data_IF_598291835081
#
_entry.id   IF_598291835081
#
_cell.length_a   1.000
_cell.length_b   1.000
_cell.length_c   1.000
_cell.angle_alpha   90.00
_cell.angle_beta   90.00
_cell.angle_gamma   90.00
#
_symmetry.space_group_name_H-M   'P 1'
#
loop_
_entity.id
_entity.type
_entity.pdbx_description
1 polymer ?
#
# COMPACT_ATOMS: atom_id res chain seq x y z
N UNK A 1 -23.75 23.60 -13.12
CA UNK A 1 -23.27 22.18 -13.93
C UNK A 1 -22.91 20.97 -12.64
N UNK A 2 -23.80 19.79 -12.98
CA UNK A 2 -23.28 18.88 -11.50
C UNK A 2 -21.97 18.79 -11.49
N UNK A 3 -21.25 18.68 -10.40
CA UNK A 3 -20.01 18.43 -10.13
C UNK A 3 -19.66 17.20 -10.37
N UNK A 4 -18.61 16.49 -11.30
CA UNK A 4 -18.64 15.08 -11.74
C UNK A 4 -18.25 14.57 -10.43
N UNK A 5 -18.98 13.42 -9.85
CA UNK A 5 -19.10 12.73 -9.18
C UNK A 5 -17.62 11.84 -9.12
N UNK A 6 -17.02 11.91 -7.99
CA UNK A 6 -15.77 10.80 -8.08
C UNK A 6 -16.21 9.58 -8.25
N UNK A 7 -15.57 8.36 -8.94
CA UNK A 7 -15.74 7.57 -9.15
C UNK A 7 -15.18 6.43 -7.89
N UNK A 8 -16.18 5.79 -7.48
CA UNK A 8 -15.47 4.75 -6.33
C UNK A 8 -15.31 3.51 -6.65
N UNK A 9 -14.11 2.81 -6.60
CA UNK A 9 -14.25 1.54 -6.97
C UNK A 9 -13.71 0.55 -5.46
N UNK A 10 -13.70 -0.71 -5.40
CA UNK A 10 -12.95 -1.62 -5.36
C UNK A 10 -11.87 -2.69 -5.72
N UNK A 11 -10.71 -2.57 -5.29
CA UNK A 11 -9.98 -3.48 -5.65
C UNK A 11 -10.00 -4.81 -5.01
N UNK A 12 -9.30 -6.39 -5.32
CA UNK A 12 -9.41 -7.53 -4.01
C UNK A 12 -7.98 -7.42 -5.13
N UNK A 13 -6.74 -7.94 -4.06
CA UNK A 13 -5.69 -8.13 -4.35
C UNK A 13 -4.98 -9.09 -3.22
N UNK A 14 -4.59 -10.43 -4.03
CA UNK A 14 -3.80 -11.40 -3.56
C UNK A 14 -2.36 -10.83 -3.43
N UNK A 15 -1.58 -11.55 -2.14
CA UNK A 15 -0.08 -11.47 -1.84
C UNK A 15 0.59 -11.62 -3.25
N UNK A 16 1.59 -10.21 -3.22
CA UNK A 16 2.24 -10.64 -4.53
C UNK A 16 3.09 -11.53 -3.56
N UNK A 17 3.69 -11.50 -2.39
CA UNK A 17 4.68 -12.53 -1.84
C UNK A 17 4.04 -12.53 -0.33
N UNK A 18 4.38 -13.85 0.08
CA UNK A 18 4.41 -14.29 1.59
C UNK A 18 5.14 -15.57 2.43
N UNK A 19 5.42 -15.01 3.64
CA UNK A 19 5.90 -16.32 3.80
C UNK A 19 6.07 -15.78 5.54
N UNK A 20 6.69 -17.08 6.31
CA UNK A 20 6.97 -16.75 7.65
C UNK A 20 8.04 -17.13 8.26
N UNK A 21 8.95 -15.92 9.16
CA UNK A 21 9.94 -16.68 9.64
C UNK A 21 9.71 -17.04 11.29
N UNK A 22 10.58 -17.87 11.06
CA UNK A 22 11.09 -18.82 12.82
C UNK A 22 11.80 -18.80 13.34
N UNK A 23 11.82 -18.41 14.74
CA UNK A 23 12.61 -18.80 15.73
C UNK A 23 13.25 -20.63 16.01
N UNK A 24 12.43 -21.45 15.66
CA UNK A 24 12.58 -22.89 15.55
C UNK A 24 13.95 -22.96 14.38
N UNK A 25 13.92 -22.81 13.37
CA UNK A 25 14.85 -22.63 12.37
C UNK A 25 15.14 -21.63 12.07
N UNK A 26 16.64 -21.15 12.34
CA UNK A 26 16.71 -19.91 12.43
C UNK A 26 17.64 -19.02 11.17
N UNK A 27 17.71 -20.24 10.67
CA UNK A 27 18.56 -19.87 9.12
C UNK A 27 17.66 -20.05 8.23
N UNK A 28 16.58 -21.14 8.16
CA UNK A 28 15.64 -21.67 7.42
C UNK A 28 14.32 -20.89 6.83
N UNK A 29 14.67 -20.80 5.03
CA UNK A 29 13.59 -20.16 4.59
C UNK A 29 12.19 -20.98 4.42
N UNK A 30 11.06 -20.55 4.17
CA UNK A 30 9.67 -20.73 4.59
C UNK A 30 8.94 -20.86 3.20
N UNK A 31 9.94 -20.24 2.04
CA UNK A 31 9.30 -20.17 0.95
C UNK A 31 8.39 -20.86 0.21
N UNK A 32 7.15 -20.71 -0.58
CA UNK A 32 6.06 -21.80 -0.61
C UNK A 32 5.31 -22.42 -0.02
N UNK A 33 5.57 -22.31 1.76
CA UNK A 33 5.01 -22.57 2.50
C UNK A 33 3.18 -22.94 2.31
N UNK A 34 2.57 -23.71 2.76
CA UNK A 34 1.75 -23.71 2.29
C UNK A 34 0.29 -23.02 3.20
N UNK A 35 1.10 -23.11 4.42
CA UNK A 35 0.40 -22.18 5.63
C UNK A 35 1.61 -21.36 6.03
N UNK A 36 1.20 -20.30 6.70
CA UNK A 36 2.10 -19.48 7.62
C UNK A 36 1.97 -20.06 9.05
N UNK A 37 2.72 -19.54 10.16
CA UNK A 37 2.49 -19.48 11.42
C UNK A 37 2.97 -18.18 12.12
N UNK A 38 1.81 -17.38 13.01
CA UNK A 38 1.65 -16.13 13.58
C UNK A 38 1.66 -16.71 15.32
N UNK A 39 2.82 -16.46 16.10
CA UNK A 39 2.73 -16.68 17.59
C UNK A 39 3.56 -17.62 18.14
N UNK A 40 3.63 -18.06 19.40
CA UNK A 40 4.65 -18.90 20.04
C UNK A 40 4.08 -20.36 19.80
N UNK A 41 5.02 -21.12 19.16
CA UNK A 41 5.08 -22.25 19.35
C UNK A 41 4.71 -23.54 20.77
N UNK A 42 4.60 -24.60 21.16
CA UNK A 42 4.55 -25.53 22.19
C UNK A 42 6.30 -25.35 22.88
N UNK A 43 6.13 -26.35 23.68
CA UNK A 43 7.58 -26.56 24.24
C UNK A 43 7.82 -27.33 23.46
N UNK A 44 7.50 -28.54 22.49
CA UNK A 44 7.83 -29.36 21.93
C UNK A 44 8.96 -28.80 20.53
N UNK A 45 8.56 -27.53 20.67
CA UNK A 45 9.34 -26.57 19.57
C UNK A 45 9.79 -25.55 20.15
N UNK A 46 10.46 -25.77 21.33
CA UNK A 46 11.00 -24.71 21.58
C UNK A 46 10.56 -23.47 22.30
N UNK A 47 9.04 -23.45 22.31
CA UNK A 47 8.29 -21.89 22.36
C UNK A 47 9.05 -21.29 21.27
N UNK A 48 8.92 -21.39 20.21
CA UNK A 48 10.05 -20.62 19.18
C UNK A 48 8.41 -19.68 18.41
N UNK A 49 9.25 -18.58 18.57
CA UNK A 49 8.49 -17.58 18.04
C UNK A 49 8.24 -17.28 16.76
N UNK A 50 7.17 -16.83 15.65
CA UNK A 50 6.82 -16.93 13.98
C UNK A 50 6.02 -15.67 14.17
N UNK A 51 6.83 -15.16 12.97
CA UNK A 51 6.16 -13.82 12.21
C UNK A 51 6.23 -13.68 10.89
N UNK A 52 4.79 -14.07 9.98
CA UNK A 52 4.42 -13.96 8.57
C UNK A 52 4.73 -12.67 8.53
N UNK A 53 4.89 -12.28 6.78
CA UNK A 53 5.27 -11.42 5.90
C UNK A 53 4.36 -11.56 4.77
N UNK A 54 3.85 -10.37 5.03
CA UNK A 54 3.07 -10.16 3.22
C UNK A 54 3.48 -9.25 2.64
N UNK A 55 3.08 -9.03 1.37
CA UNK A 55 3.78 -7.72 0.02
C UNK A 55 2.14 -8.07 -0.78
N UNK A 56 1.77 -7.19 -0.83
CA UNK A 56 0.51 -6.92 -1.63
C UNK A 56 1.07 -5.99 -2.83
N UNK A 57 0.65 -5.74 -3.62
CA UNK A 57 0.73 -4.87 -5.33
C UNK A 57 -0.58 -3.85 -5.24
N UNK A 58 -0.85 -2.81 -4.80
CA UNK A 58 -1.77 -1.78 -4.86
C UNK A 58 -1.35 -1.36 -6.44
N UNK A 59 -0.39 -1.00 -6.72
CA UNK A 59 -0.04 -0.33 -8.15
C UNK A 59 -0.36 -1.58 -9.00
N UNK A 60 0.07 -2.39 -9.35
CA UNK A 60 -0.92 -3.23 -10.55
C UNK A 60 -2.39 -3.31 -10.92
N UNK A 61 -3.09 -3.12 -9.76
CA UNK A 61 -4.80 -3.16 -9.66
C UNK A 61 -5.32 -1.50 -9.61
N UNK A 62 -4.91 -1.06 -8.60
CA UNK A 62 -5.13 0.56 -8.63
C UNK A 62 -4.44 1.55 -9.10
N UNK A 63 -5.54 2.55 -10.28
CA UNK A 63 -4.88 3.35 -11.16
C UNK A 63 -3.90 4.43 -10.02
N UNK A 64 -2.84 4.75 -11.04
CA UNK A 64 -2.06 5.77 -10.21
C UNK A 64 -3.07 7.00 -9.94
N UNK A 65 -2.49 8.10 -9.06
CA UNK A 65 -3.58 9.24 -8.11
C UNK A 65 -4.44 9.06 -7.76
N UNK A 66 -5.19 7.35 -7.41
CA UNK A 66 -6.46 7.37 -6.90
C UNK A 66 -6.42 7.58 -5.58
N UNK A 67 -7.48 7.85 -5.16
CA UNK A 67 -7.36 8.35 -3.15
C UNK A 67 -7.79 7.02 -2.60
N UNK A 68 -7.00 6.41 -1.35
CA UNK A 68 -7.64 5.10 -0.72
C UNK A 68 -8.54 5.64 0.30
N UNK A 69 -9.72 5.01 0.32
CA UNK A 69 -10.85 5.61 1.09
C UNK A 69 -10.93 4.48 2.22
N UNK A 70 -10.26 3.46 1.99
CA UNK A 70 -11.15 1.85 2.95
C UNK A 70 -9.62 0.82 2.43
N UNK A 71 -9.28 0.10 3.59
CA UNK A 71 -8.73 -1.18 3.31
C UNK A 71 -8.98 -2.45 4.45
N UNK A 72 -9.48 -3.26 3.81
CA UNK A 72 -9.56 -4.16 4.61
C UNK A 72 -8.87 -5.91 4.18
N UNK A 73 -7.79 -6.23 4.97
CA UNK A 73 -7.19 -7.31 4.72
C UNK A 73 -7.64 -8.72 5.70
N UNK A 74 -7.95 -9.65 5.00
CA UNK A 74 -8.62 -10.92 5.07
C UNK A 74 -7.44 -11.76 5.59
N UNK A 75 -7.74 -12.89 6.93
CA UNK A 75 -6.83 -14.00 6.60
C UNK A 75 -7.65 -15.06 7.34
N UNK A 76 -6.88 -16.24 7.06
CA UNK A 76 -8.54 -17.29 6.95
C UNK A 76 -7.26 -18.37 8.02
N UNK A 77 -7.50 -18.77 9.34
CA UNK A 77 -7.09 -19.37 10.51
C UNK A 77 -7.26 -20.95 9.86
N UNK A 78 -6.76 -21.52 9.39
CA UNK A 78 -6.15 -23.57 9.61
C UNK A 78 -6.22 -24.58 10.49
N UNK A 79 -5.21 -23.97 11.48
CA UNK A 79 -5.60 -24.12 13.09
C UNK A 79 -5.03 -23.84 14.03
N UNK A 80 -5.88 -23.68 14.73
CA UNK A 80 -5.85 -23.38 16.07
C UNK A 80 -5.34 -24.39 17.35
N UNK A 81 -4.92 -24.40 18.52
CA UNK A 81 -4.39 -25.30 19.52
C UNK A 81 -5.18 -25.61 20.26
N UNK A 82 -6.37 -26.54 20.94
CA UNK A 82 -7.36 -27.46 21.46
C UNK A 82 -7.18 -26.35 22.86
N UNK A 83 -6.31 -26.14 23.19
CA UNK A 83 -5.62 -25.15 24.28
C UNK A 83 -4.92 -23.56 24.11
N UNK A 84 -5.49 -23.22 22.54
CA UNK A 84 -4.95 -22.00 22.85
C UNK A 84 -4.47 -20.96 23.58
N UNK A 85 -3.90 -20.10 23.37
CA UNK A 85 -4.32 -18.69 24.23
C UNK A 85 -4.84 -17.74 23.09
N UNK A 86 -5.76 -17.38 23.44
CA UNK A 86 -6.46 -15.78 22.37
C UNK A 86 -5.37 -14.82 22.52
N UNK A 87 -4.66 -14.47 20.92
CA UNK A 87 -4.03 -13.17 20.94
C UNK A 87 -4.45 -12.24 19.87
N UNK A 88 -3.82 -11.19 20.42
CA UNK A 88 -4.15 -9.99 19.42
C UNK A 88 -3.08 -9.88 18.29
N UNK A 89 -3.26 -10.29 17.02
CA UNK A 89 -2.16 -10.29 16.01
C UNK A 89 -2.37 -8.93 15.68
N UNK A 90 -1.15 -7.86 15.50
CA UNK A 90 -1.35 -7.09 14.88
C UNK A 90 -0.09 -6.84 13.30
N UNK A 91 -0.82 -6.17 12.24
CA UNK A 91 -0.09 -6.02 10.98
C UNK A 91 0.65 -4.63 11.60
N UNK A 92 2.23 -4.61 11.17
CA UNK A 92 2.88 -3.39 11.33
C UNK A 92 4.00 -3.34 10.11
N UNK A 93 3.59 -1.82 9.41
CA UNK A 93 4.17 -1.45 8.37
C UNK A 93 6.13 -2.39 8.22
N UNK A 94 6.66 -3.03 7.30
CA UNK A 94 7.84 -3.28 7.48
C UNK A 94 8.51 -1.85 6.59
N UNK A 95 9.99 -1.74 6.96
CA UNK A 95 10.54 -0.54 6.58
C UNK A 95 11.61 -0.97 5.90
N UNK A 96 12.16 -2.15 5.93
CA UNK A 96 13.28 -2.83 4.98
C UNK A 96 12.80 -3.98 4.27
N UNK A 97 13.50 -3.35 3.11
CA UNK A 97 13.28 -4.37 1.74
C UNK A 97 13.53 -5.99 2.79
N UNK A 98 12.90 -6.95 1.91
CA UNK A 98 12.92 -8.25 2.12
C UNK A 98 12.99 -9.21 0.68
N UNK A 99 13.06 -10.47 0.59
CA UNK A 99 12.73 -11.39 -0.30
C UNK A 99 12.28 -12.51 0.20
N UNK A 100 11.42 -13.42 -0.48
CA UNK A 100 10.68 -14.03 -0.11
C UNK A 100 11.68 -15.73 -0.17
N UNK A 101 12.21 -15.59 -1.11
CA UNK A 101 13.42 -17.05 -1.49
C UNK A 101 14.65 -17.00 -0.22
N UNK A 102 14.56 -15.61 0.62
CA UNK A 102 15.86 -15.18 1.12
C UNK A 102 15.81 -14.91 2.50
N UNK A 103 14.79 -14.75 3.12
CA UNK A 103 14.25 -14.15 4.22
C UNK A 103 14.22 -15.37 5.66
N UNK A 104 14.61 -14.90 6.28
CA UNK A 104 14.48 -16.26 7.73
C UNK A 104 14.94 -15.41 8.74
N UNK A 105 15.00 -16.02 9.85
CA UNK A 105 14.69 -15.49 11.31
C UNK A 105 16.07 -14.32 11.28
N UNK A 106 17.22 -14.92 11.06
CA UNK A 106 18.57 -13.69 11.17
C UNK A 106 18.58 -12.98 9.86
N UNK A 107 17.91 -13.01 8.72
CA UNK A 107 18.76 -12.35 7.91
C UNK A 107 16.89 -11.96 6.94
N UNK A 108 17.06 -10.93 6.49
CA UNK A 108 16.00 -10.16 5.61
C UNK A 108 16.43 -10.44 4.02
N UNK A 109 17.34 -10.48 3.65
CA UNK A 109 18.51 -11.02 2.72
C UNK A 109 19.58 -11.68 2.10
N UNK A 110 19.75 -13.35 2.50
CA UNK A 110 20.48 -14.00 2.04
C UNK A 110 21.22 -13.83 1.10
N UNK A 111 22.85 -14.26 1.17
CA UNK A 111 23.23 -15.08 2.66
C UNK A 111 23.75 -13.76 3.92
N UNK A 112 23.37 -12.63 3.58
CA UNK A 112 24.68 -11.84 4.30
C UNK A 112 23.90 -10.41 5.05
N UNK A 113 22.61 -9.86 4.38
CA UNK A 113 22.08 -8.66 5.14
C UNK A 113 20.85 -9.29 6.34
N UNK A 114 21.62 -8.86 7.38
CA UNK A 114 20.99 -9.33 8.59
C UNK A 114 19.51 -8.25 8.89
N UNK A 115 18.82 -8.70 9.46
CA UNK A 115 17.29 -7.87 10.45
C UNK A 115 18.18 -6.97 11.44
N UNK A 116 17.82 -6.15 12.19
CA UNK A 116 18.08 -5.14 13.01
C UNK A 116 18.41 -6.36 13.95
N UNK A 117 17.53 -7.19 14.25
CA UNK A 117 17.61 -8.23 15.43
C UNK A 117 16.61 -9.37 15.09
N UNK A 118 17.34 -10.27 15.29
CA UNK A 118 16.62 -11.48 15.15
C UNK A 118 15.11 -11.60 15.30
N UNK A 119 14.36 -12.04 14.26
CA UNK A 119 13.21 -11.83 13.25
C UNK A 119 12.52 -10.38 13.76
N UNK A 120 13.44 -9.70 13.17
CA UNK A 120 13.15 -8.40 13.13
C UNK A 120 13.02 -7.20 14.46
N UNK A 121 13.57 -6.36 14.04
CA UNK A 121 13.72 -4.88 15.16
C UNK A 121 12.26 -3.95 14.84
N UNK A 122 11.74 -3.77 16.34
CA UNK A 122 10.51 -2.81 15.99
C UNK A 122 11.46 -0.78 15.78
N UNK A 123 10.71 -0.54 15.42
CA UNK A 123 11.41 0.87 14.96
C UNK A 123 12.45 1.10 13.81
N UNK A 124 13.42 -0.08 13.41
CA UNK A 124 14.01 -0.42 12.75
C UNK A 124 13.60 -1.24 11.45
N UNK A 125 13.07 -2.33 11.56
CA UNK A 125 12.53 -3.10 10.74
C UNK A 125 11.16 -3.01 10.16
N UNK A 126 10.29 -2.68 11.60
CA UNK A 126 8.97 -2.97 11.09
C UNK A 126 8.72 -1.52 11.81
N UNK A 127 7.55 -0.76 11.73
CA UNK A 127 7.05 0.07 12.15
C UNK A 127 7.02 0.18 13.91
N UNK A 128 6.88 0.81 15.09
CA UNK A 128 6.33 0.62 16.39
C UNK A 128 4.73 0.80 16.07
N UNK A 129 4.34 1.52 15.59
CA UNK A 129 3.03 1.60 14.86
C UNK A 129 2.03 0.53 14.88
N UNK A 130 0.92 0.27 15.04
CA UNK A 130 0.29 -0.95 14.55
C UNK A 130 -0.73 -0.19 13.69
N UNK A 131 -1.09 -0.87 12.27
CA UNK A 131 -1.55 -0.31 11.20
C UNK A 131 -2.98 -0.79 11.46
N UNK A 132 -3.18 -2.28 11.61
CA UNK A 132 -4.21 -2.73 12.72
C UNK A 132 -4.07 -4.38 13.02
N UNK A 133 -5.08 -4.73 13.89
CA UNK A 133 -5.28 -5.83 14.77
C UNK A 133 -6.34 -6.14 14.77
N UNK A 134 -6.56 -7.83 15.03
CA UNK A 134 -7.34 -8.84 15.30
C UNK A 134 -7.29 -9.50 16.02
N UNK A 135 -8.36 -9.66 17.22
CA UNK A 135 -8.09 -11.19 18.14
C UNK A 135 -8.49 -12.47 17.60
N UNK A 136 -7.19 -12.97 17.81
CA UNK A 136 -7.51 -14.41 16.95
C UNK A 136 -7.82 -15.49 18.06
N UNK A 137 -8.49 -16.16 17.93
CA UNK A 137 -8.99 -17.80 19.26
C UNK A 137 -8.90 -19.09 18.15
N UNK A 138 -9.98 -18.97 17.21
CA UNK A 138 -9.94 -20.13 16.81
C UNK A 138 -9.80 -20.41 15.15
N UNK A 139 -10.07 -21.87 14.72
CA UNK A 139 -9.98 -21.36 12.98
C UNK A 139 -11.26 -20.75 12.35
N UNK A 140 -11.05 -20.19 11.01
CA UNK A 140 -11.96 -19.25 10.15
C UNK A 140 -11.24 -18.38 10.21
N UNK A 141 -12.03 -17.39 9.33
CA UNK A 141 -11.78 -16.09 8.19
C UNK A 141 -11.76 -14.90 9.64
N UNK A 142 -10.56 -13.64 9.32
CA UNK A 142 -10.70 -12.87 10.48
C UNK A 142 -9.88 -11.69 9.57
N UNK A 143 -10.99 -10.82 9.51
CA UNK A 143 -10.82 -9.20 8.91
C UNK A 143 -10.24 -8.29 10.00
N UNK A 144 -9.40 -7.73 9.21
CA UNK A 144 -8.08 -6.63 9.96
C UNK A 144 -9.63 -5.36 9.24
N UNK A 145 -10.37 -4.78 9.89
CA UNK A 145 -11.25 -3.96 9.79
C UNK A 145 -10.11 -2.77 9.37
N UNK A 146 -10.93 -1.81 8.44
CA UNK A 146 -10.33 -0.25 8.24
C UNK A 146 -9.70 0.53 9.10
N UNK A 147 -8.89 1.33 9.11
CA UNK A 147 -7.90 1.90 9.91
C UNK A 147 -7.18 3.37 9.16
N UNK A 148 -7.56 3.89 10.16
CA UNK A 148 -6.43 5.30 8.91
C UNK A 148 -4.75 4.87 8.70
N UNK A 149 -4.35 4.20 9.55
CA UNK A 149 -2.73 3.70 9.36
C UNK A 149 -2.47 2.64 7.99
N UNK A 150 -4.02 1.58 7.90
CA UNK A 150 -3.53 1.12 7.26
C UNK A 150 -4.20 1.89 5.95
N UNK A 151 -5.42 2.39 5.27
CA UNK A 151 -5.05 3.53 4.61
C UNK A 151 -4.05 4.27 4.07
N UNK A 152 -3.34 4.83 5.34
CA UNK A 152 -2.08 5.47 4.71
C UNK A 152 -0.75 4.55 4.79
N UNK A 153 -0.55 3.19 4.83
CA UNK A 153 0.03 2.34 4.51
C UNK A 153 0.02 2.17 2.83
N UNK A 154 -1.31 1.56 2.67
CA UNK A 154 -1.69 1.57 1.40
C UNK A 154 -1.48 2.96 -0.21
N UNK A 155 -2.09 3.55 0.48
CA UNK A 155 -1.93 4.98 0.14
C UNK A 155 -0.38 5.22 -0.53
N UNK A 156 0.66 5.02 0.50
CA UNK A 156 2.10 4.93 0.38
C UNK A 156 2.89 4.24 -0.41
N UNK A 157 2.48 3.17 -0.61
CA UNK A 157 2.68 2.43 -1.33
C UNK A 157 2.31 2.10 -2.76
N UNK A 158 1.05 2.56 -2.84
CA UNK A 158 0.33 3.26 -4.15
C UNK A 158 1.06 4.28 -5.02
N UNK A 159 1.53 5.67 -3.91
CA UNK A 159 2.75 6.54 -4.15
C UNK A 159 3.50 6.82 -5.11
N UNK A 160 4.64 5.71 -4.03
CA UNK A 160 5.50 5.35 -3.95
C UNK A 160 5.47 4.00 -4.00
N UNK A 161 5.70 2.91 -5.19
CA UNK A 161 5.82 1.68 -4.98
C UNK A 161 7.61 1.15 -4.44
N UNK A 162 8.43 1.92 -4.85
CA UNK A 162 9.82 1.48 -4.37
C UNK A 162 9.53 1.47 -2.79
N UNK A 163 9.08 1.92 -2.15
CA UNK A 163 8.73 2.31 -0.34
C UNK A 163 7.62 0.79 0.46
N UNK A 164 6.92 -0.17 -0.43
CA UNK A 164 6.71 -0.99 -0.33
C UNK A 164 7.37 -2.05 -0.15
N UNK A 165 7.21 -2.54 1.12
CA UNK A 165 7.79 -3.65 1.87
C UNK A 165 7.08 -4.46 2.89
N UNK A 166 5.38 -4.55 2.40
CA UNK A 166 4.58 -4.51 3.02
C UNK A 166 4.56 -4.87 4.47
N UNK A 167 3.76 -5.72 4.96
CA UNK A 167 3.41 -6.13 6.81
C UNK A 167 3.92 -7.00 7.55
N UNK A 168 4.79 -6.99 8.37
CA UNK A 168 4.57 -8.66 9.13
C UNK A 168 3.57 -8.47 10.37
N UNK A 169 3.15 -9.58 10.57
CA UNK A 169 2.17 -9.98 11.41
C UNK A 169 2.46 -10.77 12.88
N UNK A 170 2.25 -9.53 13.76
CA UNK A 170 2.81 -10.21 15.30
C UNK A 170 1.91 -10.12 16.37
N UNK A 171 2.07 -11.50 17.22
CA UNK A 171 0.68 -11.76 18.70
C UNK A 171 1.21 -11.02 19.17
N UNK A 172 0.61 -10.08 20.15
CA UNK A 172 1.23 -9.44 21.27
C UNK A 172 1.09 -10.97 22.48
N UNK A 173 0.82 -11.99 22.27
CA UNK A 173 1.22 -13.04 23.09
C UNK A 173 2.34 -13.88 22.60
N UNK A 174 3.57 -13.65 21.90
CA UNK A 174 4.52 -14.43 21.23
C UNK A 174 5.41 -14.51 22.62
N UNK A 175 5.28 -14.20 23.37
CA UNK A 175 6.13 -14.72 24.76
C UNK A 175 5.30 -15.93 25.27
N UNK A 176 4.26 -16.10 24.72
CA UNK A 176 3.48 -17.12 25.94
C UNK A 176 3.34 -18.63 24.88
N UNK A 177 3.90 -19.86 25.15
CA UNK A 177 3.70 -20.46 24.37
C UNK A 177 2.29 -20.76 24.34
N UNK A 178 1.86 -21.49 23.41
CA UNK A 178 0.41 -22.12 22.55
C UNK A 178 -0.09 -20.75 22.17
N UNK A 179 0.25 -19.69 21.74
CA UNK A 179 -0.42 -18.71 21.13
C UNK A 179 -0.31 -18.86 19.90
N UNK A 180 0.49 -19.68 19.22
CA UNK A 180 0.47 -20.09 17.73
C UNK A 180 -0.90 -20.44 17.43
N UNK A 181 -1.14 -19.59 15.72
CA UNK A 181 -2.44 -20.39 15.27
C UNK A 181 -1.07 -20.26 13.24
N UNK A 182 -1.56 -21.02 12.70
CA UNK A 182 -1.70 -21.61 11.50
C UNK A 182 -2.31 -20.91 10.61
N UNK A 183 -2.28 -20.11 9.54
CA UNK A 183 -3.21 -19.51 8.48
C UNK A 183 -2.44 -20.12 7.47
N UNK A 184 -3.63 -19.54 6.27
CA UNK A 184 -3.15 -19.87 4.71
C UNK A 184 -2.76 -18.80 4.40
N UNK A 185 -1.71 -19.01 3.49
CA UNK A 185 -0.47 -18.46 2.89
C UNK A 185 -1.00 -18.45 1.40
N UNK A 186 -0.54 -17.39 0.31
CA UNK A 186 -1.01 -17.44 -1.03
C UNK A 186 -0.91 -19.05 -1.63
N UNK A 187 -0.21 -19.44 -1.09
CA UNK A 187 0.03 -20.98 -1.52
C UNK A 187 -0.85 -22.14 -1.09
N UNK A 188 -1.73 -22.07 -0.47
CA UNK A 188 -2.98 -23.06 -0.06
C UNK A 188 -3.66 -23.74 -0.72
N UNK A 189 -4.13 -22.91 -1.76
CA UNK A 189 -4.83 -23.43 -2.66
C UNK A 189 -6.59 -22.76 -2.31
N UNK A 190 -6.85 -22.74 -1.47
CA UNK A 190 -8.26 -21.76 -0.83
C UNK A 190 -7.78 -21.02 0.23
N UNK A 191 -8.82 -20.30 0.65
CA UNK A 191 -8.70 -19.08 1.90
C UNK A 191 -7.47 -18.33 1.89
N UNK A 192 -6.89 -17.76 0.36
CA UNK A 192 -6.28 -17.25 0.23
C UNK A 192 -6.15 -15.95 1.04
N UNK A 193 -4.99 -15.27 1.74
CA UNK A 193 -4.68 -13.95 2.40
C UNK A 193 -5.49 -13.07 1.34
N UNK A 194 -6.31 -11.66 1.90
CA UNK A 194 -7.01 -11.00 0.39
C UNK A 194 -6.46 -9.70 1.33
N UNK A 195 -6.34 -8.90 0.09
CA UNK A 195 -6.11 -7.22 0.49
C UNK A 195 -7.39 -6.70 0.12
N UNK A 196 -8.57 -6.17 0.38
CA UNK A 196 -9.71 -5.65 -0.05
C UNK A 196 -9.34 -3.78 -0.07
N UNK A 197 -9.67 -3.25 -1.08
CA UNK A 197 -8.86 -1.57 -1.05
C UNK A 197 -10.04 -0.70 -1.71
N UNK A 198 -10.62 0.11 -1.40
CA UNK A 198 -11.81 0.63 -1.42
C UNK A 198 -11.15 2.14 -1.83
N UNK A 199 -11.40 2.73 -3.13
CA UNK A 199 -10.78 3.65 -3.42
C UNK A 199 -11.28 4.66 -4.31
N UNK A 200 -11.38 6.07 -4.63
CA UNK A 200 -11.58 6.91 -5.75
C UNK A 200 -10.67 8.00 -6.43
N UNK A 201 -11.30 7.53 -7.86
CA UNK A 201 -10.66 8.25 -9.15
C UNK A 201 -10.67 9.84 -8.87
N UNK A 202 -9.72 10.65 -9.31
CA UNK A 202 -9.78 12.15 -9.09
C UNK A 202 -10.92 12.12 -10.59
N UNK A 203 -12.11 12.92 -10.56
CA UNK A 203 -12.46 13.45 -11.65
C UNK A 203 -11.38 14.51 -12.66
N UNK A 204 -11.64 14.42 -13.87
CA UNK A 204 -10.71 14.82 -14.94
C UNK A 204 -11.23 16.17 -14.94
N UNK A 205 -10.22 17.07 -15.10
CA UNK A 205 -10.31 18.57 -14.70
C UNK A 205 -11.05 19.00 -15.99
N UNK A 206 -12.15 19.41 -16.73
CA UNK A 206 -12.52 19.95 -17.39
C UNK A 206 -11.97 21.24 -17.42
N UNK A 207 -10.82 21.30 -18.54
CA UNK A 207 -10.78 23.08 -18.86
C UNK A 207 -11.68 23.80 -19.88
N UNK A 208 -11.80 25.18 -19.05
CA UNK A 208 -12.70 26.06 -19.38
C UNK A 208 -12.06 27.15 -19.30
N UNK A 209 -12.93 28.06 -20.44
CA UNK A 209 -12.77 29.40 -20.70
C UNK A 209 -10.81 29.69 -21.41
N UNK A 210 -10.44 28.45 -22.43
CA UNK A 210 -9.19 28.87 -23.04
C UNK A 210 -9.27 30.26 -23.96
N UNK A 211 -8.48 31.14 -23.65
CA UNK A 211 -8.29 32.59 -23.37
C UNK A 211 -6.35 33.13 -23.90
N UNK A 212 -6.74 33.59 -24.82
CA UNK A 212 -5.43 34.08 -25.56
C UNK A 212 -5.90 35.56 -25.36
N UNK A 213 -5.11 36.50 -24.38
CA UNK A 213 -4.69 37.77 -24.20
C UNK A 213 -2.92 38.87 -24.13
N UNK A 214 -3.34 39.56 -24.90
CA UNK A 214 -2.10 40.12 -25.07
C UNK A 214 -0.54 38.97 -26.01
N UNK A 215 -1.39 37.82 -26.23
CA UNK A 215 -0.33 37.17 -27.19
C UNK A 215 0.16 35.87 -25.93
N UNK A 216 -0.55 35.81 -24.86
CA UNK A 216 -0.33 34.49 -23.99
C UNK A 216 -1.54 33.87 -23.68
N UNK A 217 -1.46 32.95 -23.53
CA UNK A 217 -2.61 31.61 -23.51
C UNK A 217 -2.84 31.41 -22.10
N UNK A 218 -3.75 30.78 -21.42
CA UNK A 218 -4.57 30.75 -20.25
C UNK A 218 -5.63 29.93 -20.59
N UNK A 219 -5.79 28.86 -19.21
CA UNK A 219 -7.05 28.25 -19.54
C UNK A 219 -7.03 27.73 -17.70
N UNK A 220 -8.49 27.83 -17.59
CA UNK A 220 -9.22 27.72 -16.17
C UNK A 220 -9.57 25.97 -16.04
N UNK A 221 -9.68 25.68 -15.14
CA UNK A 221 -10.20 24.11 -14.50
C UNK A 221 -10.58 24.01 -13.40
N UNK A 222 -11.58 23.81 -12.66
CA UNK A 222 -12.08 23.32 -11.38
C UNK A 222 -11.02 22.10 -10.71
N UNK A 223 -10.62 22.22 -9.41
CA UNK A 223 -10.00 21.15 -8.94
C UNK A 223 -11.19 21.07 -7.79
N UNK A 224 -10.22 19.42 -7.45
CA UNK A 224 -11.51 18.81 -6.22
C UNK A 224 -10.41 19.22 -4.91
N UNK A 225 -11.19 18.67 -3.84
CA UNK A 225 -10.26 18.62 -2.56
C UNK A 225 -9.31 17.64 -2.07
N UNK A 226 -8.36 17.31 -1.51
CA UNK A 226 -7.39 16.82 -1.32
C UNK A 226 -6.77 16.04 -3.20
N UNK A 227 -6.89 16.41 -4.19
CA UNK A 227 -5.88 16.39 -5.20
C UNK A 227 -4.81 17.43 -6.31
N UNK A 228 -3.66 17.00 -5.94
CA UNK A 228 -2.78 17.74 -7.03
C UNK A 228 -3.05 17.32 -8.53
N UNK A 229 -2.79 18.65 -9.19
CA UNK A 229 -2.95 18.35 -10.44
C UNK A 229 -2.00 19.13 -11.20
N UNK A 230 -1.37 18.58 -12.56
CA UNK A 230 -0.09 19.26 -13.53
C UNK A 230 -0.86 19.73 -14.80
N UNK A 231 -0.28 20.59 -14.57
CA UNK A 231 -0.57 21.77 -15.95
C UNK A 231 0.53 21.35 -17.26
N UNK A 232 -0.01 20.32 -18.38
CA UNK A 232 1.14 20.43 -19.09
C UNK A 232 0.74 20.87 -20.61
N UNK A 233 2.27 21.21 -21.05
CA UNK A 233 2.40 21.19 -22.57
C UNK A 233 3.23 20.28 -23.24
N UNK A 234 3.03 20.45 -24.82
CA UNK A 234 3.79 20.03 -25.90
C UNK A 234 3.54 20.79 -26.98
N UNK A 235 4.75 21.08 -27.72
CA UNK A 235 4.91 21.88 -29.23
C UNK A 235 4.64 21.00 -30.43
N UNK A 236 3.94 19.32 -30.32
CA UNK A 236 3.81 18.67 -31.07
C UNK A 236 2.62 17.38 -30.97
N UNK A 237 1.86 17.41 -32.24
CA UNK A 237 1.02 15.92 -31.82
C UNK A 237 1.43 14.77 -31.74
N UNK A 238 1.20 14.18 -31.05
CA UNK A 238 1.48 12.24 -30.89
C UNK A 238 2.92 11.55 -30.65
N UNK A 239 4.14 12.70 -30.43
CA UNK A 239 4.74 12.07 -29.47
C UNK A 239 5.67 13.19 -29.04
N UNK A 240 6.37 12.54 -27.90
CA UNK A 240 7.23 13.85 -27.15
C UNK A 240 6.77 13.72 -25.40
N UNK A 241 7.41 14.37 -24.60
CA UNK A 241 6.94 14.08 -23.65
C UNK A 241 6.27 15.52 -23.09
N UNK A 242 5.86 15.35 -22.52
CA UNK A 242 4.85 16.41 -21.80
C UNK A 242 5.86 17.22 -20.91
N UNK A 243 5.97 18.47 -20.85
CA UNK A 243 6.46 19.14 -20.30
C UNK A 243 5.49 19.87 -19.21
N UNK A 244 5.80 19.59 -17.98
CA UNK A 244 5.34 20.49 -16.70
C UNK A 244 5.16 22.43 -16.83
N UNK A 245 4.15 22.76 -16.79
CA UNK A 245 4.16 24.04 -16.89
C UNK A 245 3.47 24.81 -15.56
N UNK A 246 3.15 23.98 -14.50
CA UNK A 246 2.35 24.50 -13.39
C UNK A 246 1.93 23.11 -12.50
N UNK A 247 2.52 23.24 -11.30
CA UNK A 247 1.93 21.98 -10.19
C UNK A 247 0.73 22.98 -9.70
N UNK A 248 -0.16 22.12 -8.94
CA UNK A 248 -1.53 23.24 -7.90
C UNK A 248 -2.30 21.89 -7.09
N UNK A 249 -1.84 22.04 -5.82
CA UNK A 249 -2.42 21.18 -5.09
C UNK A 249 -3.77 21.70 -4.53
N UNK A 250 -4.82 21.41 -4.66
CA UNK A 250 -6.17 21.68 -4.19
C UNK A 250 -6.02 21.72 -2.53
N UNK A 251 -6.55 22.45 -1.91
CA UNK A 251 -6.74 22.37 -0.60
C UNK A 251 -7.97 21.80 0.14
N UNK A 252 -7.64 21.54 1.50
CA UNK A 252 -8.97 21.05 1.89
C UNK A 252 -10.34 21.90 1.42
N UNK A 253 -10.06 21.95 -0.09
CA UNK A 253 -11.95 22.60 -0.82
C UNK A 253 -11.46 23.24 -2.59
N UNK A 254 -12.51 22.51 -2.90
CA UNK A 254 -12.28 22.91 -4.32
C UNK A 254 -11.92 24.23 -4.60
N UNK A 255 -11.15 24.93 -5.52
CA UNK A 255 -10.98 25.98 -6.13
C UNK A 255 -10.80 26.06 -7.23
N UNK A 256 -11.00 27.22 -8.18
CA UNK A 256 -10.91 27.28 -9.66
C UNK A 256 -9.43 27.97 -9.71
N UNK A 257 -8.82 26.89 -10.55
CA UNK A 257 -7.35 27.37 -11.20
C UNK A 257 -7.13 28.33 -12.19
N UNK A 258 -6.05 29.50 -12.67
CA UNK A 258 -5.94 29.93 -13.68
C UNK A 258 -4.82 30.12 -13.40
N UNK A 259 -4.42 28.97 -14.63
CA UNK A 259 -3.35 28.33 -15.64
C UNK A 259 -2.52 29.48 -16.99
N UNK A 260 -1.53 30.46 -16.70
CA UNK A 260 -1.12 31.36 -17.72
C UNK A 260 0.45 30.58 -18.31
N UNK A 261 0.26 30.14 -19.44
CA UNK A 261 1.57 30.39 -19.92
C UNK A 261 2.76 31.61 -20.49
N UNK A 262 3.56 31.46 -19.79
CA UNK A 262 4.55 32.65 -19.77
C UNK A 262 5.21 33.07 -21.13
N UNK A 263 5.14 32.07 -21.89
CA UNK A 263 5.75 32.34 -23.02
C UNK A 263 4.81 32.53 -24.19
N UNK A 264 4.89 33.90 -25.23
CA UNK A 264 4.29 34.27 -26.31
C UNK A 264 4.04 33.08 -27.11
N UNK A 265 2.62 33.50 -27.72
CA UNK A 265 1.95 32.42 -29.03
C UNK A 265 2.50 32.26 -30.20
N UNK A 266 3.35 33.59 -30.40
CA UNK A 266 3.64 33.81 -31.66
C UNK A 266 5.44 33.62 -31.59
N UNK A 267 5.74 32.62 -30.49
CA UNK A 267 7.05 32.12 -30.32
C UNK A 267 7.28 30.60 -30.52
N UNK A 268 5.99 30.02 -31.47
CA UNK A 268 6.04 28.83 -31.57
C UNK A 268 5.05 28.48 -32.65
N UNK A 269 5.03 27.48 -33.49
CA UNK A 269 3.81 27.01 -34.41
C UNK A 269 2.73 26.20 -33.83
N UNK A 270 2.62 25.59 -32.66
CA UNK A 270 1.66 25.09 -32.16
C UNK A 270 2.13 24.59 -30.44
N UNK A 271 1.11 24.77 -29.64
CA UNK A 271 1.45 24.02 -28.26
C UNK A 271 0.09 23.27 -27.84
N UNK A 272 -0.03 22.51 -27.62
CA UNK A 272 -1.15 21.86 -26.69
C UNK A 272 -0.73 21.33 -25.14
N UNK A 273 -1.99 21.50 -24.87
CA UNK A 273 -2.14 21.75 -23.24
C UNK A 273 -3.04 20.21 -22.73
N UNK A 274 -2.48 19.91 -21.24
CA UNK A 274 -3.37 19.09 -20.85
C UNK A 274 -3.23 19.30 -19.38
N UNK A 275 -4.55 18.98 -18.38
CA UNK A 275 -4.62 18.78 -17.08
C UNK A 275 -4.77 17.48 -16.93
N UNK A 276 -3.06 17.21 -15.80
CA UNK A 276 -3.40 15.53 -15.12
C UNK A 276 -3.54 15.73 -14.07
N UNK A 277 -4.09 14.85 -13.60
CA UNK A 277 -4.41 14.72 -11.53
C UNK A 277 -3.23 13.96 -11.63
N UNK A 278 -1.99 14.18 -10.30
CA UNK A 278 -0.99 13.79 -10.10
C UNK A 278 -0.91 12.89 -8.90
N UNK A 279 -2.27 12.95 -7.81
CA UNK A 279 -2.04 12.21 -6.53
C UNK A 279 -3.13 12.86 -5.76
N UNK A 280 -3.22 12.32 -4.84
CA UNK A 280 -3.69 13.02 -3.60
C UNK A 280 -3.11 14.10 -3.34
N UNK A 281 -3.45 15.35 -2.60
CA UNK A 281 -2.74 16.45 -2.01
C UNK A 281 -2.25 15.77 -0.27
N UNK A 282 -0.65 16.20 -0.18
CA UNK A 282 -0.30 15.62 1.04
C UNK A 282 -0.26 16.53 2.39
#
# INVERSE_FOLDING_TARGET
MPSGQAFAATAVITPLADTYITQQFPDGNNAGATELICGAQGGMAGNARNRPLFKFDPADSIPQGAKITGVRFTIVITKAPPAGIDSRFGLRRVLRDWNVTQTTWKLRLAPSVAWGAQGGAAGTDYSNAISASALISDEGPYVYDSTAALVADVQSWLDDPATNFGWILISDQESQAFSARRLASANHGTDLPALEVDYTLPVLPLIESPHLEQGLFSLQFDTEAGYCYAVEFRDSVGTGPWTTLTNVCAKLVPEKVLAKDPDPVSSRVSRFYRVSATGPAR
#
